data_IF_431856458040
#
_entry.id   IF_431856458040
#
_cell.length_a   1.000
_cell.length_b   1.000
_cell.length_c   1.000
_cell.angle_alpha   90.00
_cell.angle_beta   90.00
_cell.angle_gamma   90.00
#
_symmetry.space_group_name_H-M   'P 1'
#
loop_
_entity.id
_entity.type
_entity.pdbx_description
1 polymer ?
#
# COMPACT_ATOMS: atom_id res chain seq x y z
N UNK A 1 -58.12 59.97 11.70
CA UNK A 1 -56.36 60.14 12.02
C UNK A 1 -55.48 58.82 12.12
N UNK A 2 -54.53 58.86 10.67
CA UNK A 2 -53.63 58.48 11.01
C UNK A 2 -53.33 56.83 11.36
N UNK A 3 -53.22 55.38 10.36
CA UNK A 3 -52.19 54.77 10.55
C UNK A 3 -51.40 54.45 8.72
N UNK A 4 -49.89 54.95 9.32
CA UNK A 4 -49.15 54.97 8.03
C UNK A 4 -48.60 53.16 7.78
N UNK A 5 -48.80 53.26 6.38
CA UNK A 5 -48.04 52.54 5.81
C UNK A 5 -46.95 52.34 6.34
N UNK A 6 -46.39 50.90 6.86
CA UNK A 6 -44.99 50.84 7.56
C UNK A 6 -44.20 49.99 6.30
N UNK A 7 -43.70 50.74 5.00
CA UNK A 7 -42.96 49.95 4.28
C UNK A 7 -41.47 49.18 4.85
N UNK A 8 -42.00 48.01 5.05
CA UNK A 8 -40.90 47.18 5.57
C UNK A 8 -39.97 47.48 5.31
N UNK A 9 -38.80 47.87 5.20
CA UNK A 9 -37.47 48.19 4.41
C UNK A 9 -37.14 46.74 3.76
N UNK A 10 -36.72 46.41 2.75
CA UNK A 10 -35.93 45.05 2.40
C UNK A 10 -34.65 44.81 3.00
N UNK A 11 -34.47 43.95 3.47
CA UNK A 11 -32.84 44.02 3.89
C UNK A 11 -32.05 43.81 2.34
N UNK A 12 -31.59 44.75 2.64
CA UNK A 12 -30.16 45.15 1.42
C UNK A 12 -29.96 43.01 1.01
N UNK A 13 -30.27 42.82 -0.11
CA UNK A 13 -30.25 41.66 -0.47
C UNK A 13 -28.45 41.42 -0.73
N UNK A 14 -27.84 40.78 0.74
CA UNK A 14 -26.24 40.92 0.67
C UNK A 14 -25.77 39.68 0.19
N UNK A 15 -25.59 39.40 -0.58
CA UNK A 15 -25.22 38.51 -1.92
C UNK A 15 -24.61 37.32 -0.74
N UNK A 16 -25.16 35.79 -1.06
CA UNK A 16 -24.75 35.19 -0.19
C UNK A 16 -23.37 34.58 -0.43
N UNK A 17 -22.56 34.77 -0.04
CA UNK A 17 -20.81 34.68 -0.44
C UNK A 17 -20.54 33.20 -0.58
N UNK A 18 -19.05 32.54 -0.66
CA UNK A 18 -18.78 31.50 -1.06
C UNK A 18 -18.32 30.85 0.02
N UNK A 19 -18.58 29.47 0.07
CA UNK A 19 -17.98 28.59 1.44
C UNK A 19 -16.98 27.89 0.00
N UNK A 20 -16.08 27.45 0.26
CA UNK A 20 -15.09 26.60 -0.03
C UNK A 20 -14.31 25.43 0.58
N UNK A 21 -14.83 23.82 0.76
CA UNK A 21 -14.54 22.97 1.71
C UNK A 21 -13.11 22.47 0.58
N UNK A 22 -11.67 22.84 1.08
CA UNK A 22 -10.89 22.04 0.35
C UNK A 22 -10.36 20.66 1.07
N UNK A 23 -10.32 20.06 0.14
CA UNK A 23 -9.69 18.45 0.57
C UNK A 23 -8.61 18.42 0.27
N UNK A 24 -7.85 17.56 1.34
CA UNK A 24 -6.42 17.09 1.13
C UNK A 24 -6.36 16.10 1.40
N UNK A 25 -5.36 15.21 0.72
CA UNK A 25 -5.03 14.22 1.03
C UNK A 25 -3.48 14.33 1.89
N UNK A 26 -3.62 13.73 3.26
CA UNK A 26 -2.60 13.03 3.72
C UNK A 26 -1.29 12.70 3.30
N UNK A 27 -1.22 11.91 1.92
CA UNK A 27 -0.46 10.83 1.69
C UNK A 27 0.34 10.85 0.23
N UNK A 28 0.16 12.54 -0.03
CA UNK A 28 0.54 13.46 -0.90
C UNK A 28 1.68 14.24 0.01
N UNK A 29 2.93 14.74 -0.55
CA UNK A 29 3.42 15.83 0.10
C UNK A 29 3.54 17.19 -0.02
N UNK A 30 3.49 17.81 1.12
CA UNK A 30 2.67 18.89 1.41
C UNK A 30 3.15 19.78 0.77
N UNK A 31 2.15 20.87 0.01
CA UNK A 31 2.26 21.80 -0.88
C UNK A 31 1.89 21.48 -2.92
N UNK A 32 2.00 20.27 -2.61
CA UNK A 32 1.14 20.05 -4.21
C UNK A 32 -0.22 19.58 -3.95
N UNK A 33 -0.81 20.87 -4.30
CA UNK A 33 -1.81 21.35 -4.50
C UNK A 33 -2.33 22.00 -5.60
N UNK A 34 -3.65 21.19 -6.57
CA UNK A 34 -4.46 21.50 -7.41
C UNK A 34 -4.53 23.00 -8.05
N UNK A 35 -3.83 23.77 -9.26
CA UNK A 35 -3.95 24.55 -10.00
C UNK A 35 -5.48 25.66 -9.50
N UNK A 36 -6.35 24.89 -9.50
CA UNK A 36 -7.78 25.54 -8.85
C UNK A 36 -7.72 25.98 -7.07
N UNK A 37 -7.08 24.87 -6.47
CA UNK A 37 -6.91 25.30 -4.74
C UNK A 37 -6.30 25.96 -4.41
N UNK A 38 -4.53 26.30 -5.57
CA UNK A 38 -4.39 27.66 -4.87
C UNK A 38 -4.92 28.62 -5.71
N UNK A 39 -5.74 29.08 -6.45
CA UNK A 39 -6.44 29.79 -7.02
C UNK A 39 -7.41 30.57 -6.02
N UNK A 40 -8.03 29.54 -5.25
CA UNK A 40 -9.21 30.13 -4.09
C UNK A 40 -8.45 30.01 -2.92
N UNK A 41 -7.53 29.78 -2.52
CA UNK A 41 -6.86 30.13 -1.30
C UNK A 41 -5.98 31.25 -1.46
N UNK A 42 -5.78 31.93 -3.06
CA UNK A 42 -5.15 33.04 -2.89
C UNK A 42 -6.27 34.44 -2.79
N UNK A 43 -7.21 33.54 -3.19
CA UNK A 43 -8.74 34.94 -3.43
C UNK A 43 -9.43 35.12 -2.22
N UNK A 44 -9.23 33.93 -1.37
CA UNK A 44 -10.15 33.86 -0.09
C UNK A 44 -9.73 35.16 0.76
N UNK A 45 -10.89 35.74 0.97
CA UNK A 45 -11.35 36.99 2.01
C UNK A 45 -10.57 36.10 3.61
N UNK A 46 -10.67 35.21 4.05
CA UNK A 46 -10.26 34.25 4.79
C UNK A 46 -10.09 32.65 4.85
N UNK A 47 -9.19 32.11 5.17
CA UNK A 47 -8.56 30.81 5.34
C UNK A 47 -8.84 30.09 6.49
N UNK A 48 -9.41 29.05 6.82
CA UNK A 48 -9.41 28.51 8.12
C UNK A 48 -9.12 26.95 7.88
N UNK A 49 -8.40 26.75 8.79
CA UNK A 49 -8.04 25.08 9.30
C UNK A 49 -8.32 24.93 10.82
N UNK A 50 -8.84 23.51 10.96
CA UNK A 50 -9.05 23.44 12.47
C UNK A 50 -7.98 22.43 13.32
N UNK A 51 -7.03 22.14 12.25
CA UNK A 51 -5.97 21.34 12.52
C UNK A 51 -4.70 21.93 12.25
N UNK A 52 -4.26 22.48 13.85
CA UNK A 52 -3.09 23.20 13.49
C UNK A 52 -2.05 22.71 13.82
N UNK A 53 -1.88 21.21 13.37
CA UNK A 53 -0.61 20.78 12.65
C UNK A 53 -0.95 20.04 11.56
N UNK A 54 -1.69 20.73 10.51
CA UNK A 54 -2.01 20.63 9.48
C UNK A 54 -0.77 20.61 8.81
N UNK A 55 -0.78 19.70 7.53
CA UNK A 55 0.85 19.27 6.91
C UNK A 55 0.78 20.26 6.03
N UNK A 56 -0.16 21.11 5.43
CA UNK A 56 0.23 22.05 4.67
C UNK A 56 0.49 23.33 4.80
N UNK A 57 -0.01 23.39 6.40
CA UNK A 57 0.05 24.62 6.94
C UNK A 57 1.35 25.49 6.97
N UNK A 58 2.72 24.55 7.02
CA UNK A 58 3.83 25.22 6.91
C UNK A 58 3.73 26.00 5.22
N UNK A 59 3.07 25.41 4.24
CA UNK A 59 3.48 25.37 2.83
C UNK A 59 2.75 26.66 2.32
N UNK A 60 1.19 26.73 2.88
CA UNK A 60 0.35 27.69 2.80
C UNK A 60 0.80 29.32 3.17
N UNK A 61 1.87 29.12 4.24
CA UNK A 61 2.96 30.32 4.78
C UNK A 61 3.65 30.92 3.89
N UNK A 62 4.53 30.01 3.85
CA UNK A 62 5.58 30.12 2.39
C UNK A 62 5.19 30.80 1.30
N UNK A 63 3.44 30.49 1.16
CA UNK A 63 3.17 31.20 -0.40
C UNK A 63 2.48 32.55 0.34
N UNK A 64 2.75 32.79 1.58
CA UNK A 64 1.87 34.12 2.27
C UNK A 64 0.41 34.10 2.11
N UNK A 65 0.01 33.21 2.87
CA UNK A 65 -1.43 32.64 2.98
C UNK A 65 -1.54 32.54 4.15
N UNK A 66 -2.58 33.50 5.22
CA UNK A 66 -2.40 33.79 6.10
C UNK A 66 -3.71 32.72 6.75
N UNK A 67 -3.69 31.71 7.31
CA UNK A 67 -4.47 30.62 7.78
C UNK A 67 -4.89 31.16 9.18
N UNK A 68 -6.36 31.26 9.77
CA UNK A 68 -6.72 31.18 11.29
C UNK A 68 -6.89 29.63 11.38
N UNK A 69 -6.56 29.41 12.72
CA UNK A 69 -6.40 28.12 13.48
C UNK A 69 -8.07 28.13 14.21
N UNK A 70 -8.86 27.48 13.41
CA UNK A 70 -10.62 27.68 14.02
C UNK A 70 -11.42 26.13 13.16
N UNK A 71 -12.35 25.97 13.91
CA UNK A 71 -13.35 25.06 13.94
C UNK A 71 -14.46 25.57 13.66
N UNK A 72 -14.99 26.50 12.73
CA UNK A 72 -16.52 27.22 13.52
C UNK A 72 -17.29 26.18 12.81
N UNK A 73 -18.36 26.92 13.32
CA UNK A 73 -19.81 26.19 13.03
C UNK A 73 -20.55 26.38 11.67
N UNK A 74 -21.27 25.66 11.26
CA UNK A 74 -22.17 26.28 9.71
C UNK A 74 -22.30 27.46 10.49
N UNK A 75 -23.18 27.82 11.17
CA UNK A 75 -24.09 29.16 11.41
C UNK A 75 -22.71 30.40 11.38
N UNK A 76 -21.32 29.99 12.35
CA UNK A 76 -20.55 30.70 12.19
C UNK A 76 -19.75 31.57 11.00
N UNK A 77 -19.55 30.36 9.69
CA UNK A 77 -19.47 30.08 8.65
C UNK A 77 -20.13 30.85 7.79
N UNK A 78 -21.27 31.05 7.76
CA UNK A 78 -22.45 31.31 6.90
C UNK A 78 -22.34 33.05 7.64
N UNK A 79 -22.21 33.70 8.75
CA UNK A 79 -21.73 35.08 8.98
C UNK A 79 -20.71 35.29 8.52
N UNK A 80 -19.33 34.71 8.43
CA UNK A 80 -18.18 35.23 8.09
C UNK A 80 -18.48 35.30 6.38
N UNK A 81 -19.25 34.48 6.07
CA UNK A 81 -19.35 34.83 4.18
C UNK A 81 -20.42 35.58 3.81
N UNK A 82 -20.80 36.59 4.69
CA UNK A 82 -21.81 37.64 4.75
C UNK A 82 -20.68 39.02 3.83
N UNK A 83 -21.71 39.23 2.80
CA UNK A 83 -20.97 40.14 2.40
C UNK A 83 -20.39 40.22 1.15
N UNK A 84 -20.93 38.68 0.28
CA UNK A 84 -20.09 38.13 -0.58
C UNK A 84 -18.89 37.60 -0.41
N UNK A 85 -18.11 37.55 0.72
CA UNK A 85 -16.77 36.98 1.36
C UNK A 85 -16.79 35.43 0.58
N UNK A 86 -15.68 35.36 0.28
CA UNK A 86 -15.09 33.89 0.12
C UNK A 86 -14.35 33.53 1.00
N UNK A 87 -15.13 31.98 1.92
CA UNK A 87 -14.57 31.78 3.01
C UNK A 87 -13.61 30.21 2.51
N UNK A 88 -12.52 30.05 2.94
CA UNK A 88 -11.88 28.63 2.41
C UNK A 88 -11.93 28.15 3.51
N UNK A 89 -11.96 26.75 4.21
CA UNK A 89 -12.01 25.33 5.06
C UNK A 89 -11.18 25.00 4.35
N UNK A 90 -10.05 24.64 5.09
CA UNK A 90 -8.46 23.21 4.55
C UNK A 90 -8.90 22.44 5.69
N UNK A 91 -10.03 21.67 4.81
CA UNK A 91 -10.54 20.19 5.26
C UNK A 91 -9.05 19.13 6.26
N UNK A 92 -9.10 18.55 7.15
CA UNK A 92 -8.66 17.57 7.62
C UNK A 92 -8.13 16.48 7.04
N UNK A 93 -7.58 15.42 6.73
CA UNK A 93 -7.57 13.94 6.16
C UNK A 93 -8.62 13.10 6.34
N UNK A 94 -9.31 13.47 7.39
CA UNK A 94 -10.55 12.92 7.81
C UNK A 94 -11.95 13.55 7.34
N UNK A 95 -11.67 14.73 6.83
CA UNK A 95 -13.06 15.71 6.09
C UNK A 95 -13.22 16.59 7.34
N UNK A 96 -14.63 16.82 7.74
CA UNK A 96 -15.04 17.88 8.00
C UNK A 96 -16.62 17.34 8.42
N UNK A 97 -16.92 16.16 9.22
CA UNK A 97 -18.29 15.57 9.07
C UNK A 97 -19.21 16.53 9.95
N UNK A 98 -18.74 17.33 10.84
CA UNK A 98 -19.90 18.39 12.10
C UNK A 98 -20.25 19.55 11.14
N UNK A 99 -19.23 19.64 9.85
CA UNK A 99 -19.23 21.22 9.52
C UNK A 99 -20.41 20.90 8.38
N UNK A 100 -20.09 19.84 7.84
CA UNK A 100 -20.93 19.49 6.47
C UNK A 100 -22.11 19.11 6.69
N UNK A 101 -22.36 18.35 7.82
CA UNK A 101 -23.77 18.26 8.45
C UNK A 101 -24.76 19.20 9.00
N UNK A 102 -23.49 20.05 9.44
CA UNK A 102 -24.40 21.99 9.69
C UNK A 102 -24.95 22.36 8.82
N UNK A 103 -24.01 22.30 7.35
CA UNK A 103 -24.27 23.32 6.84
C UNK A 103 -25.63 22.25 5.91
N UNK A 104 -25.43 20.97 4.95
CA UNK A 104 -26.34 20.19 5.06
C UNK A 104 -28.18 20.79 5.89
N UNK A 105 -27.89 20.68 7.58
CA UNK A 105 -29.26 20.90 8.04
C UNK A 105 -29.93 22.16 7.67
N UNK A 106 -29.02 23.28 7.61
CA UNK A 106 -28.94 24.43 7.56
C UNK A 106 -29.90 24.54 6.19
N UNK A 107 -29.39 24.26 5.14
CA UNK A 107 -29.78 24.12 4.00
C UNK A 107 -31.18 23.52 3.56
N UNK A 108 -32.00 22.48 4.19
CA UNK A 108 -32.32 21.53 4.41
C UNK A 108 -33.95 22.29 5.15
N UNK A 109 -33.41 23.60 6.16
CA UNK A 109 -34.27 23.95 6.82
C UNK A 109 -35.21 25.53 6.07
N UNK A 110 -34.51 25.66 5.04
CA UNK A 110 -35.54 26.70 3.81
C UNK A 110 -35.13 28.21 4.44
N UNK A 111 -34.79 28.42 5.98
CA UNK A 111 -35.18 29.32 6.64
C UNK A 111 -33.68 30.56 6.68
N UNK A 112 -32.87 30.23 5.89
CA UNK A 112 -31.00 30.89 5.61
C UNK A 112 -31.06 30.62 3.69
N UNK A 113 -30.58 32.18 3.82
CA UNK A 113 -30.11 32.02 2.31
C UNK A 113 -28.58 31.66 2.24
N UNK A 114 -28.23 30.56 1.71
CA UNK A 114 -27.03 29.82 1.50
C UNK A 114 -25.85 30.31 1.09
N UNK A 115 -24.97 30.47 1.36
CA UNK A 115 -23.70 30.64 0.16
C UNK A 115 -23.59 29.80 -0.55
N UNK A 116 -23.04 29.94 -1.96
CA UNK A 116 -22.68 29.02 -2.66
C UNK A 116 -21.15 28.02 -2.27
N UNK A 117 -21.61 26.78 -1.80
CA UNK A 117 -20.96 25.75 -1.42
C UNK A 117 -20.31 24.71 -2.41
N UNK A 118 -18.95 24.89 -1.86
CA UNK A 118 -17.89 24.42 -3.67
C UNK A 118 -17.42 23.37 -2.42
N UNK A 119 -17.18 22.09 -2.88
CA UNK A 119 -16.04 21.04 -2.61
C UNK A 119 -14.95 21.14 -3.51
N UNK A 120 -13.81 21.28 -3.39
CA UNK A 120 -12.65 21.35 -3.98
C UNK A 120 -11.84 20.83 -3.66
N UNK A 121 -11.34 19.77 -4.51
CA UNK A 121 -10.13 18.52 -4.38
C UNK A 121 -8.75 19.04 -4.46
N UNK A 122 -8.00 19.92 -3.35
CA UNK A 122 -6.78 20.07 -3.57
C UNK A 122 -5.71 19.46 -3.86
N UNK A 123 -5.92 18.20 -2.95
CA UNK A 123 -4.63 17.27 -3.66
C UNK A 123 -5.05 15.61 -3.42
N UNK A 124 -4.98 14.34 -4.53
CA UNK A 124 -5.66 13.28 -4.69
C UNK A 124 -4.53 12.41 -4.70
N UNK A 125 -4.76 11.36 -3.72
CA UNK A 125 -4.08 9.80 -3.41
C UNK A 125 -3.60 9.74 -4.77
N UNK A 126 -1.94 9.23 -4.70
CA UNK A 126 -1.22 9.02 -5.39
C UNK A 126 -1.74 7.05 -5.34
N UNK A 127 -1.43 6.21 -7.11
CA UNK A 127 -1.03 5.22 -6.94
C UNK A 127 -0.11 4.69 -5.83
N UNK A 128 -0.50 4.04 -5.15
CA UNK A 128 0.15 3.02 -3.97
C UNK A 128 0.65 4.15 -2.57
N UNK A 129 -1.02 4.92 -2.48
CA UNK A 129 -0.90 6.50 -0.99
C UNK A 129 -1.24 5.71 0.17
N UNK A 130 -1.82 4.10 0.13
CA UNK A 130 -2.29 3.26 1.18
C UNK A 130 -1.19 2.61 1.39
N UNK A 131 0.04 2.64 1.03
CA UNK A 131 1.19 2.22 1.46
C UNK A 131 1.94 3.23 3.44
N UNK A 132 1.55 4.65 3.29
CA UNK A 132 1.52 5.44 4.04
C UNK A 132 0.93 5.28 5.17
N UNK A 133 -0.15 4.95 4.64
CA UNK A 133 -1.12 4.55 6.20
C UNK A 133 -0.89 3.40 6.21
N UNK A 134 -0.55 2.37 5.90
CA UNK A 134 0.50 0.94 6.62
C UNK A 134 1.37 0.91 7.56
N UNK A 135 2.55 2.02 7.05
CA UNK A 135 3.56 2.84 7.95
C UNK A 135 3.09 3.20 9.35
N UNK A 136 1.98 4.24 8.66
CA UNK A 136 1.78 5.22 10.19
C UNK A 136 1.20 3.94 11.18
N UNK A 137 0.02 3.08 10.85
CA UNK A 137 -0.69 2.25 11.94
C UNK A 137 0.83 1.25 12.18
N UNK A 138 1.26 0.67 12.00
CA UNK A 138 2.75 0.33 12.03
C UNK A 138 3.55 0.93 13.36
N UNK A 139 3.66 2.42 13.34
CA UNK A 139 4.22 3.26 14.17
C UNK A 139 3.60 2.94 15.35
N UNK A 140 2.72 3.49 15.27
CA UNK A 140 1.06 3.46 16.28
C UNK A 140 1.12 2.15 17.24
N UNK A 141 1.26 0.92 16.09
CA UNK A 141 1.14 -0.27 16.81
C UNK A 141 2.41 -0.35 17.61
N UNK A 142 3.77 -0.46 17.24
CA UNK A 142 4.71 -0.76 17.60
C UNK A 142 5.18 0.57 19.14
N UNK A 143 4.44 1.69 18.97
CA UNK A 143 4.67 2.12 20.10
C UNK A 143 3.53 1.72 20.99
N UNK A 144 2.51 1.37 21.00
CA UNK A 144 1.27 1.27 21.59
C UNK A 144 1.06 0.02 22.14
N UNK A 145 1.50 -1.39 21.72
CA UNK A 145 1.17 -2.60 21.70
C UNK A 145 2.05 -3.21 22.04
N UNK A 146 2.37 -3.78 23.32
CA UNK A 146 3.13 -4.21 24.23
C UNK A 146 3.26 -5.63 23.86
N UNK A 147 2.78 -6.32 22.71
CA UNK A 147 3.56 -7.75 21.89
C UNK A 147 4.15 -7.20 21.08
N UNK A 148 3.72 -6.18 20.53
CA UNK A 148 4.70 -5.35 19.04
C UNK A 148 5.59 -4.44 19.58
N UNK A 149 5.87 -4.19 20.33
CA UNK A 149 6.79 -3.46 20.72
C UNK A 149 7.95 -4.33 21.04
N UNK A 150 8.06 -5.65 22.10
CA UNK A 150 8.80 -6.77 21.93
C UNK A 150 9.24 -7.86 21.05
N UNK A 151 8.71 -7.60 19.60
CA UNK A 151 9.40 -8.29 18.66
C UNK A 151 10.54 -8.05 17.98
N UNK A 152 11.38 -9.47 18.27
CA UNK A 152 12.44 -9.02 17.06
C UNK A 152 12.28 -9.91 15.89
N UNK A 153 13.42 -9.16 14.84
CA UNK A 153 13.52 -9.99 13.62
C UNK A 153 13.38 -11.68 13.47
N UNK A 154 14.14 -11.77 14.82
CA UNK A 154 14.30 -13.79 15.29
C UNK A 154 13.25 -13.38 15.43
N UNK A 155 12.39 -13.29 16.62
CA UNK A 155 10.88 -13.44 16.83
C UNK A 155 10.36 -13.89 15.62
N UNK A 156 9.96 -13.10 14.64
CA UNK A 156 9.39 -12.94 13.30
C UNK A 156 9.30 -14.11 12.21
N UNK A 157 11.15 -14.08 12.28
CA UNK A 157 11.40 -15.00 11.41
C UNK A 157 10.11 -16.04 11.05
N UNK A 158 9.27 -16.45 11.60
CA UNK A 158 8.30 -17.96 11.60
C UNK A 158 6.96 -17.29 11.11
N UNK A 159 6.82 -16.37 11.53
CA UNK A 159 5.62 -15.78 10.78
C UNK A 159 5.74 -15.53 9.13
N UNK A 160 7.00 -15.11 8.83
CA UNK A 160 7.36 -14.59 7.67
C UNK A 160 7.19 -15.80 7.17
N UNK A 161 7.49 -16.96 7.51
CA UNK A 161 7.92 -18.31 6.73
C UNK A 161 6.50 -18.71 6.46
N UNK A 162 5.63 -18.29 7.28
CA UNK A 162 4.28 -18.94 7.55
C UNK A 162 3.30 -18.68 6.59
N UNK A 163 3.52 -16.78 6.28
CA UNK A 163 2.58 -16.24 5.53
C UNK A 163 3.04 -16.35 4.25
N UNK A 164 4.51 -16.60 3.84
CA UNK A 164 4.58 -16.95 2.70
C UNK A 164 4.37 -18.27 2.30
N UNK A 165 3.69 -19.17 2.71
CA UNK A 165 3.02 -20.50 2.41
C UNK A 165 1.97 -20.37 2.29
N UNK A 166 1.11 -19.80 3.30
CA UNK A 166 -0.30 -19.45 3.41
C UNK A 166 -0.61 -18.57 1.58
N UNK A 167 0.46 -17.74 1.36
CA UNK A 167 0.86 -16.66 0.04
C UNK A 167 0.69 -18.11 -1.17
N UNK A 168 1.41 -19.32 -0.90
CA UNK A 168 1.99 -19.68 -2.17
C UNK A 168 0.07 -20.55 -2.05
N UNK A 169 -0.15 -21.27 -1.14
CA UNK A 169 -1.87 -21.82 -0.91
C UNK A 169 -2.91 -21.26 -1.75
N UNK A 170 -2.93 -19.62 -1.45
CA UNK A 170 -3.67 -19.14 -2.19
C UNK A 170 -3.45 -18.71 -3.48
N UNK A 171 -1.96 -18.77 -4.34
CA UNK A 171 -2.31 -18.64 -5.47
C UNK A 171 -2.26 -19.99 -5.96
N UNK A 172 -2.14 -21.45 -5.76
CA UNK A 172 -2.40 -22.38 -5.96
C UNK A 172 -3.80 -22.93 -6.27
N UNK A 173 -4.31 -22.27 -5.33
CA UNK A 173 -6.14 -22.32 -4.93
C UNK A 173 -6.53 -21.97 -5.67
N UNK A 174 -6.40 -20.32 -6.78
CA UNK A 174 -6.51 -19.57 -7.34
C UNK A 174 -8.01 -18.72 -6.78
N UNK A 175 -7.93 -18.63 -5.49
CA UNK A 175 -8.60 -17.41 -4.35
C UNK A 175 -8.16 -16.04 -4.49
N UNK A 176 -9.33 -15.12 -4.92
CA UNK A 176 -8.27 -13.85 -5.45
C UNK A 176 -8.28 -13.26 -3.87
N UNK A 177 -9.51 -13.47 -2.84
CA UNK A 177 -9.59 -12.65 -2.21
C UNK A 177 -8.66 -13.04 -1.19
N UNK A 178 -8.65 -13.99 -0.76
CA UNK A 178 -7.15 -14.88 0.06
C UNK A 178 -5.75 -14.36 -0.40
N UNK A 179 -6.14 -14.46 -2.05
CA UNK A 179 -3.87 -13.55 -2.35
C UNK A 179 -4.26 -12.40 -2.20
N UNK A 180 -5.38 -12.06 -1.76
CA UNK A 180 -5.13 -10.13 -1.72
C UNK A 180 -4.66 -10.02 -0.20
N UNK A 181 -5.37 -10.65 1.14
CA UNK A 181 -4.74 -10.76 2.03
C UNK A 181 -3.64 -11.14 2.92
N UNK A 182 -3.28 -12.57 1.78
CA UNK A 182 -1.92 -12.86 2.05
C UNK A 182 -0.77 -11.97 1.56
N UNK A 183 -0.94 -11.46 0.37
CA UNK A 183 -0.06 -10.41 0.03
C UNK A 183 -0.27 -9.27 0.76
N UNK A 184 -0.91 -9.15 1.63
CA UNK A 184 -1.05 -8.04 2.69
C UNK A 184 -0.27 -8.26 4.05
N UNK A 185 -0.45 -9.40 4.07
CA UNK A 185 0.28 -10.11 5.20
C UNK A 185 2.25 -10.14 5.55
N UNK A 186 2.27 -10.68 4.02
CA UNK A 186 3.56 -11.08 3.55
C UNK A 186 4.21 -9.49 3.42
N UNK A 187 3.51 -8.27 2.92
CA UNK A 187 3.60 -6.91 3.03
C UNK A 187 3.95 -6.33 4.55
N UNK A 188 2.85 -7.08 5.57
CA UNK A 188 2.91 -6.57 7.02
C UNK A 188 4.59 -7.04 7.39
N UNK A 189 4.65 -8.70 7.16
CA UNK A 189 5.95 -8.69 7.80
C UNK A 189 7.35 -7.87 7.04
N UNK A 190 6.99 -7.04 6.06
CA UNK A 190 8.27 -6.24 5.60
C UNK A 190 8.07 -5.18 6.30
N UNK A 191 6.95 -4.27 6.22
CA UNK A 191 6.92 -2.91 7.14
C UNK A 191 7.31 -3.36 8.76
N UNK A 192 7.28 -4.10 8.99
CA UNK A 192 7.13 -4.89 10.47
C UNK A 192 8.57 -4.99 10.66
N UNK A 193 9.38 -5.70 9.81
CA UNK A 193 10.59 -5.69 10.33
C UNK A 193 11.60 -4.58 9.71
N UNK A 194 11.25 -3.44 8.88
CA UNK A 194 11.56 -2.11 8.50
C UNK A 194 11.61 -1.10 9.30
N UNK A 195 10.70 -1.24 10.76
CA UNK A 195 10.03 -0.65 11.58
C UNK A 195 11.09 -0.93 13.16
N UNK A 196 11.13 -2.09 13.13
CA UNK A 196 11.94 -2.91 14.09
C UNK A 196 13.89 -2.41 13.43
N UNK A 197 13.78 -2.13 12.60
CA UNK A 197 15.38 -1.63 12.23
C UNK A 197 15.30 -0.30 12.11
N UNK A 198 14.49 0.04 12.42
CA UNK A 198 14.31 1.54 12.67
C UNK A 198 14.95 2.50 13.73
N UNK A 199 14.69 1.49 14.47
CA UNK A 199 15.14 1.50 16.28
C UNK A 199 16.81 0.97 16.68
N UNK A 200 17.56 0.44 14.85
CA UNK A 200 18.73 0.35 15.59
C UNK A 200 19.84 1.36 15.71
N UNK A 201 20.67 1.57 16.98
CA UNK A 201 21.61 2.36 16.94
C UNK A 201 22.85 2.67 16.11
N UNK A 202 23.05 1.51 15.50
CA UNK A 202 24.42 1.94 14.75
C UNK A 202 24.05 1.48 13.00
N UNK A 203 23.23 1.33 12.93
CA UNK A 203 22.79 1.23 11.34
C UNK A 203 21.46 1.13 11.22
N UNK A 204 20.32 2.45 11.42
CA UNK A 204 19.10 2.35 11.18
C UNK A 204 18.65 2.03 9.67
N UNK A 205 17.72 1.50 9.07
CA UNK A 205 16.94 1.75 7.79
C UNK A 205 16.01 1.80 7.96
N UNK A 206 14.83 2.57 7.12
CA UNK A 206 13.43 2.60 7.03
C UNK A 206 12.61 1.73 6.05
N UNK A 207 11.15 1.71 5.76
CA UNK A 207 10.50 0.95 4.65
C UNK A 207 10.88 1.93 3.38
N UNK A 208 11.71 3.30 3.33
CA UNK A 208 11.88 3.79 2.25
C UNK A 208 13.11 3.59 1.65
N UNK A 209 14.10 2.93 3.04
CA UNK A 209 15.49 2.76 2.04
C UNK A 209 15.28 1.42 1.70
N UNK A 210 14.20 0.54 2.39
CA UNK A 210 13.82 -0.84 1.67
C UNK A 210 13.27 -0.81 0.39
N UNK A 211 12.92 -0.04 -0.04
CA UNK A 211 11.82 0.49 -0.99
C UNK A 211 12.76 0.99 -1.99
N UNK A 212 13.61 1.87 -1.59
CA UNK A 212 14.87 2.51 -2.64
C UNK A 212 15.67 1.29 -3.27
N UNK A 213 16.19 0.67 -2.09
CA UNK A 213 17.14 -0.14 -2.37
C UNK A 213 16.51 -1.17 -3.69
N UNK A 214 15.22 -2.07 -3.51
CA UNK A 214 14.94 -2.82 -4.42
C UNK A 214 14.20 -2.15 -5.76
N UNK A 215 13.90 -0.63 -5.32
CA UNK A 215 13.62 0.20 -6.67
C UNK A 215 14.68 0.42 -7.82
N UNK A 216 16.58 0.70 -6.81
CA UNK A 216 17.43 1.07 -7.68
C UNK A 216 18.26 -0.59 -8.17
N UNK A 217 18.08 -1.39 -7.49
CA UNK A 217 18.49 -2.58 -7.63
C UNK A 217 17.68 -2.82 -9.10
N UNK A 218 16.03 -2.95 -8.89
CA UNK A 218 15.28 -3.16 -10.44
C UNK A 218 15.83 -2.68 -11.71
N UNK A 219 15.74 -1.15 -11.56
CA UNK A 219 16.16 -0.42 -12.22
C UNK A 219 17.25 -0.42 -13.31
N UNK A 220 18.80 -1.12 -12.17
CA UNK A 220 19.94 -1.51 -12.86
C UNK A 220 19.99 -2.93 -13.15
N UNK A 221 18.81 -3.59 -12.93
CA UNK A 221 18.99 -4.90 -13.40
C UNK A 221 18.10 -4.99 -15.12
N UNK A 222 17.46 -4.18 -15.20
CA UNK A 222 16.24 -4.12 -16.30
C UNK A 222 16.84 -2.93 -17.32
N UNK A 223 18.45 -2.59 -17.96
CA UNK A 223 18.96 -1.54 -18.81
C UNK A 223 17.93 -1.42 -20.05
N UNK A 224 17.08 -2.73 -20.03
CA UNK A 224 15.98 -2.62 -21.56
C UNK A 224 14.71 -2.05 -21.65
N UNK A 225 14.57 -1.91 -20.21
CA UNK A 225 13.13 -0.88 -19.98
C UNK A 225 13.18 0.47 -19.40
N UNK A 226 15.13 0.42 -18.80
CA UNK A 226 15.58 2.25 -17.72
C UNK A 226 16.19 2.48 -18.84
N UNK A 227 17.14 1.62 -19.70
CA UNK A 227 18.39 2.03 -20.43
C UNK A 227 18.65 2.22 -21.84
N UNK A 228 19.82 2.14 -22.23
CA UNK A 228 19.45 2.00 -23.45
C UNK A 228 19.94 0.45 -24.12
N UNK A 229 19.92 -0.44 -22.99
CA UNK A 229 19.98 -1.79 -23.64
C UNK A 229 19.04 -2.26 -24.37
N UNK A 230 19.25 -3.35 -25.59
CA UNK A 230 17.94 -4.17 -26.04
C UNK A 230 17.69 -5.86 -25.51
N UNK A 231 16.61 -6.07 -25.45
CA UNK A 231 15.94 -7.45 -24.99
C UNK A 231 14.59 -7.75 -25.58
N UNK A 232 14.57 -8.49 -26.22
CA UNK A 232 13.53 -8.94 -26.98
C UNK A 232 12.56 -9.77 -27.23
N UNK A 233 13.69 -10.75 -26.18
CA UNK A 233 12.88 -12.18 -25.75
C UNK A 233 13.14 -12.31 -23.96
N UNK A 234 12.42 -13.46 -23.49
CA UNK A 234 12.46 -13.61 -22.53
C UNK A 234 13.66 -14.29 -22.09
N UNK A 235 14.80 -14.79 -23.10
CA UNK A 235 15.58 -15.62 -23.05
C UNK A 235 16.65 -14.54 -22.79
N UNK A 236 16.79 -13.82 -23.49
CA UNK A 236 17.81 -12.26 -23.46
C UNK A 236 17.61 -11.25 -22.52
N UNK A 237 16.24 -11.54 -21.84
CA UNK A 237 16.37 -10.89 -20.45
C UNK A 237 16.96 -11.79 -19.24
N UNK A 238 16.52 -12.80 -19.41
CA UNK A 238 17.31 -14.14 -18.28
C UNK A 238 18.44 -13.93 -18.95
N UNK A 239 18.73 -13.91 -19.96
CA UNK A 239 20.68 -14.01 -19.89
C UNK A 239 21.33 -12.18 -19.10
N UNK A 240 20.44 -11.33 -19.43
CA UNK A 240 21.25 -9.87 -18.92
C UNK A 240 20.93 -9.85 -17.91
N UNK A 241 20.05 -10.44 -16.58
CA UNK A 241 19.53 -10.54 -15.56
C UNK A 241 20.91 -11.31 -14.78
N UNK A 242 20.86 -12.51 -15.08
CA UNK A 242 21.82 -12.91 -14.59
C UNK A 242 23.35 -12.36 -15.19
N UNK A 243 23.69 -12.00 -15.78
CA UNK A 243 24.76 -11.23 -15.94
C UNK A 243 25.38 -10.12 -15.15
N UNK A 244 24.02 -9.26 -14.71
CA UNK A 244 24.13 -8.28 -14.07
C UNK A 244 24.40 -8.83 -12.17
N UNK A 245 23.43 -9.65 -12.28
CA UNK A 245 23.56 -10.34 -10.69
C UNK A 245 25.03 -10.62 -10.56
N UNK A 246 25.85 -11.59 -11.66
CA UNK A 246 27.40 -12.31 -11.29
C UNK A 246 28.08 -10.72 -11.24
N UNK A 247 28.09 -9.57 -12.26
CA UNK A 247 28.54 -8.48 -11.71
C UNK A 247 28.57 -7.70 -10.69
N UNK A 248 27.77 -7.97 -9.60
CA UNK A 248 27.34 -7.39 -8.45
C UNK A 248 27.75 -7.90 -7.65
N UNK A 249 27.64 -9.19 -7.74
CA UNK A 249 28.41 -10.20 -6.78
C UNK A 249 29.24 -10.86 -7.15
N UNK A 250 30.21 -10.52 -6.62
CA UNK A 250 31.93 -11.51 -6.51
C UNK A 250 32.05 -12.51 -5.60
N UNK A 251 31.05 -13.50 -6.44
CA UNK A 251 31.11 -14.42 -5.79
C UNK A 251 32.36 -15.47 -5.92
N UNK A 252 32.56 -16.55 -4.39
CA UNK A 252 33.80 -17.66 -4.95
C UNK A 252 33.28 -18.51 -5.49
N UNK A 253 31.77 -19.30 -5.05
CA UNK A 253 31.08 -20.01 -5.42
C UNK A 253 29.66 -19.97 -6.33
N UNK A 254 29.73 -20.04 -7.12
CA UNK A 254 28.03 -20.61 -7.69
C UNK A 254 26.76 -20.44 -6.44
N UNK A 255 27.51 -21.42 -5.35
CA UNK A 255 26.56 -21.69 -4.43
C UNK A 255 26.52 -20.31 -3.61
N UNK A 256 26.99 -19.51 -3.41
CA UNK A 256 27.05 -18.52 -2.35
C UNK A 256 25.79 -17.48 -2.61
N UNK A 257 25.73 -17.29 -1.89
CA UNK A 257 24.22 -16.97 -0.94
C UNK A 257 22.61 -17.28 -1.76
N UNK A 258 22.90 -18.92 -1.75
CA UNK A 258 21.68 -19.89 -1.76
C UNK A 258 21.32 -20.17 0.10
N UNK A 259 20.20 -19.75 -0.22
CA UNK A 259 19.60 -19.79 1.47
C UNK A 259 19.73 -21.85 2.07
N UNK A 260 20.18 -21.98 2.92
CA UNK A 260 20.31 -23.53 3.37
C UNK A 260 19.31 -23.77 3.84
N UNK A 261 18.67 -22.69 4.64
CA UNK A 261 17.63 -23.49 5.41
C UNK A 261 15.89 -23.35 4.77
N UNK A 262 16.13 -23.36 3.23
CA UNK A 262 14.92 -23.55 2.59
C UNK A 262 14.18 -24.92 2.49
N UNK A 263 13.30 -25.62 2.27
CA UNK A 263 12.63 -26.80 2.42
C UNK A 263 13.62 -27.74 1.17
N UNK A 264 13.92 -28.97 1.66
CA UNK A 264 14.72 -29.87 1.22
C UNK A 264 14.82 -30.20 -0.71
N UNK A 265 13.45 -30.42 -1.42
CA UNK A 265 13.60 -30.07 -2.53
C UNK A 265 13.75 -28.44 -3.30
N UNK A 266 13.12 -27.32 -2.83
CA UNK A 266 13.37 -26.28 -3.26
C UNK A 266 15.28 -26.15 -3.11
N UNK A 267 15.70 -26.12 -2.26
CA UNK A 267 17.58 -26.62 -1.85
C UNK A 267 17.81 -27.35 -2.80
N UNK A 268 17.59 -28.19 -2.89
CA UNK A 268 18.08 -29.37 -3.91
C UNK A 268 17.98 -28.63 -5.71
N UNK A 269 17.00 -28.47 -5.77
CA UNK A 269 16.74 -27.76 -7.14
C UNK A 269 17.26 -26.45 -7.54
N UNK A 270 17.58 -25.41 -6.54
CA UNK A 270 18.20 -24.22 -6.02
C UNK A 270 19.88 -24.48 -6.73
N UNK A 271 20.51 -25.34 -5.94
CA UNK A 271 22.08 -26.02 -6.41
C UNK A 271 22.17 -27.00 -7.72
N UNK A 272 21.46 -27.49 -7.83
CA UNK A 272 21.42 -28.23 -9.48
C UNK A 272 21.37 -27.18 -10.72
N UNK A 273 19.95 -26.47 -10.22
CA UNK A 273 20.08 -25.09 -11.20
C UNK A 273 21.14 -24.07 -11.12
N UNK A 274 21.95 -23.98 -10.36
CA UNK A 274 23.12 -22.73 -10.45
C UNK A 274 24.24 -23.91 -10.71
N UNK A 275 24.67 -24.63 -10.61
CA UNK A 275 25.62 -25.62 -11.28
C UNK A 275 25.23 -25.30 -12.40
N UNK A 276 24.82 -26.12 -13.02
CA UNK A 276 23.72 -26.18 -14.87
C UNK A 276 23.87 -24.43 -15.01
N UNK A 277 23.49 -23.46 -14.46
CA UNK A 277 23.27 -21.96 -15.14
C UNK A 277 24.81 -21.53 -15.19
N UNK A 278 25.91 -22.22 -14.31
CA UNK A 278 27.41 -21.62 -14.51
C UNK A 278 28.20 -22.91 -15.72
N UNK A 279 27.33 -23.92 -15.63
CA UNK A 279 28.07 -25.01 -16.80
C UNK A 279 29.22 -25.44 -16.18
N UNK A 280 29.21 -25.93 -14.67
CA UNK A 280 29.62 -26.46 -14.30
C UNK A 280 29.18 -27.90 -14.24
N UNK A 281 30.18 -28.80 -15.10
CA UNK A 281 29.66 -30.57 -14.44
C UNK A 281 30.08 -30.99 -13.93
N UNK A 282 28.95 -31.33 -12.36
CA UNK A 282 29.44 -31.88 -11.65
C UNK A 282 28.35 -32.66 -10.71
N UNK A 283 29.45 -33.90 -10.94
CA UNK A 283 28.14 -35.28 -10.84
C UNK A 283 27.14 -34.88 -9.60
N UNK A 284 26.09 -35.72 -9.52
CA UNK A 284 25.47 -35.57 -8.14
C UNK A 284 26.31 -36.69 -7.37
N UNK A 285 26.38 -36.66 -5.97
CA UNK A 285 27.34 -37.67 -4.59
C UNK A 285 26.37 -39.12 -5.27
N UNK A 286 27.60 -40.15 -5.48
CA UNK A 286 27.04 -41.10 -5.50
C UNK A 286 27.30 -41.62 -4.31
N UNK A 287 26.33 -41.71 -3.33
CA UNK A 287 25.94 -42.51 -2.03
C UNK A 287 24.88 -42.86 -1.57
N UNK A 288 24.54 -43.72 -0.79
CA UNK A 288 23.48 -44.72 -0.70
C UNK A 288 22.76 -43.65 0.53
N UNK A 289 21.27 -43.97 0.24
CA UNK A 289 20.44 -43.81 1.34
C UNK A 289 19.04 -42.79 0.57
N UNK A 290 17.75 -42.55 1.40
CA UNK A 290 16.69 -42.05 0.45
C UNK A 290 17.08 -40.35 0.33
N UNK A 291 18.00 -39.53 1.03
CA UNK A 291 18.38 -38.06 0.71
C UNK A 291 18.98 -38.08 -0.57
N UNK A 292 20.02 -38.73 -0.95
CA UNK A 292 20.84 -39.03 -1.92
C UNK A 292 19.45 -39.04 -3.35
N UNK A 293 18.39 -40.30 -2.89
CA UNK A 293 17.65 -40.25 -4.30
C UNK A 293 17.15 -39.35 -4.26
N UNK A 294 16.30 -38.92 -3.44
CA UNK A 294 15.43 -37.71 -3.44
C UNK A 294 16.51 -36.25 -4.04
N UNK A 295 17.46 -36.32 -3.62
CA UNK A 295 18.48 -35.22 -4.36
C UNK A 295 18.35 -35.71 -6.35
N UNK A 296 18.45 -36.97 -6.48
CA UNK A 296 18.78 -37.51 -7.49
C UNK A 296 17.32 -37.18 -8.62
N UNK A 297 15.82 -37.38 -7.97
CA UNK A 297 14.55 -36.85 -8.50
C UNK A 297 14.41 -35.40 -8.66
N UNK A 298 15.19 -34.69 -7.83
CA UNK A 298 14.89 -32.82 -7.82
C UNK A 298 15.42 -32.71 -8.47
N UNK A 299 16.85 -33.16 -8.77
CA UNK A 299 17.93 -32.54 -9.90
C UNK A 299 16.92 -33.47 -11.26
N UNK A 300 16.41 -34.38 -11.11
CA UNK A 300 15.78 -34.84 -12.70
C UNK A 300 14.49 -33.62 -13.05
N UNK A 301 13.95 -33.86 -12.12
CA UNK A 301 12.55 -32.77 -11.99
C UNK A 301 12.91 -31.45 -12.54
N UNK A 302 13.79 -30.96 -12.11
CA UNK A 302 14.93 -29.75 -12.85
C UNK A 302 15.07 -29.50 -13.81
N UNK A 303 15.39 -30.83 -14.54
CA UNK A 303 16.87 -30.92 -16.00
C UNK A 303 15.13 -31.15 -16.77
N UNK A 304 13.83 -31.23 -16.33
CA UNK A 304 12.37 -31.05 -17.12
C UNK A 304 11.96 -30.49 -16.85
N UNK A 305 11.96 -28.85 -16.24
CA UNK A 305 11.57 -28.10 -16.07
C UNK A 305 10.19 -28.10 -15.13
N UNK A 306 10.27 -29.17 -14.28
CA UNK A 306 9.55 -29.35 -13.44
C UNK A 306 9.92 -28.72 -11.85
N UNK A 307 8.95 -28.07 -11.52
CA UNK A 307 9.34 -27.51 -9.65
C UNK A 307 9.26 -28.73 -9.00
N UNK A 308 10.05 -29.40 -8.48
CA UNK A 308 9.78 -30.65 -7.34
C UNK A 308 8.90 -30.59 -6.04
N UNK A 309 8.93 -29.22 -5.72
CA UNK A 309 8.37 -28.76 -3.85
C UNK A 309 7.58 -28.56 -4.62
N UNK A 310 6.65 -27.87 -5.79
CA UNK A 310 5.18 -27.71 -6.01
C UNK A 310 4.58 -29.01 -6.21
N UNK A 311 5.28 -29.45 -7.41
CA UNK A 311 4.69 -31.17 -7.44
C UNK A 311 4.85 -32.47 -6.60
N UNK A 312 5.53 -31.95 -5.13
CA UNK A 312 4.82 -33.12 -4.44
C UNK A 312 4.04 -32.35 -3.40
N UNK A 313 3.90 -31.22 -3.45
CA UNK A 313 2.51 -30.47 -2.76
C UNK A 313 1.40 -30.77 -3.14
N UNK A 314 1.55 -31.01 -4.44
CA UNK A 314 0.22 -31.10 -5.58
C UNK A 314 -0.10 -32.61 -5.15
N UNK A 315 1.26 -33.64 -5.37
CA UNK A 315 0.72 -35.20 -5.11
C UNK A 315 0.42 -35.38 -3.06
N UNK A 316 0.75 -34.36 -2.35
CA UNK A 316 0.37 -34.79 -0.99
C UNK A 316 -1.14 -34.00 -0.69
N UNK A 317 -1.20 -33.00 -1.57
CA UNK A 317 -2.67 -32.97 -1.40
C UNK A 317 -3.87 -33.72 -1.92
N UNK A 318 -3.10 -34.43 -3.24
CA UNK A 318 -4.03 -35.68 -3.29
C UNK A 318 -4.11 -36.79 -2.45
N UNK A 319 -2.86 -36.77 -1.84
CA UNK A 319 -3.02 -37.79 -0.64
C UNK A 319 -3.87 -37.84 0.03
N UNK A 320 -4.17 -36.65 0.77
CA UNK A 320 -4.52 -35.85 2.01
C UNK A 320 -6.27 -36.38 1.63
N UNK A 321 -6.69 -36.10 0.65
CA UNK A 321 -7.83 -35.74 0.12
C UNK A 321 -8.63 -37.66 0.18
N UNK A 322 -7.42 -38.52 -0.69
CA UNK A 322 -7.44 -39.67 -0.90
C UNK A 322 -8.05 -40.26 1.02
N UNK A 323 -7.10 -39.87 1.56
CA UNK A 323 -7.52 -39.91 3.35
C UNK A 323 -8.56 -39.38 3.64
N UNK A 324 -9.58 -38.27 3.46
CA UNK A 324 -10.20 -37.92 4.08
C UNK A 324 -11.55 -38.77 3.25
N UNK A 325 -11.52 -39.29 1.97
CA UNK A 325 -12.26 -40.15 1.28
C UNK A 325 -12.66 -41.27 2.07
N UNK A 326 -11.26 -41.90 2.79
CA UNK A 326 -11.27 -42.97 3.55
C UNK A 326 -11.98 -42.73 4.53
N UNK A 327 -11.54 -41.83 5.47
CA UNK A 327 -12.53 -41.87 6.68
C UNK A 327 -13.74 -41.69 6.51
N UNK A 328 -14.61 -41.07 5.46
CA UNK A 328 -15.79 -41.11 5.32
C UNK A 328 -16.61 -39.64 5.02
N UNK A 329 -15.32 -38.54 5.03
CA UNK A 329 -15.66 -36.92 4.86
C UNK A 329 -15.63 -36.65 3.56
N UNK A 330 -16.63 -36.87 2.95
CA UNK A 330 -17.20 -36.44 1.68
C UNK A 330 -16.69 -34.64 1.69
N UNK A 331 -16.02 -34.01 0.42
CA UNK A 331 -15.47 -32.95 0.30
C UNK A 331 -17.11 -31.40 0.09
N UNK A 332 -17.26 -30.57 1.01
CA UNK A 332 -18.13 -29.59 0.94
C UNK A 332 -17.60 -28.73 0.05
N UNK A 333 -17.97 -29.33 -1.17
CA UNK A 333 -17.79 -27.86 -1.92
C UNK A 333 -18.23 -26.94 -1.77
N UNK A 334 -17.44 -25.89 -1.63
CA UNK A 334 -18.00 -24.12 -1.30
C UNK A 334 -18.42 -23.90 -2.69
N UNK A 335 -20.20 -23.85 -2.81
CA UNK A 335 -21.13 -23.63 -3.38
C UNK A 335 -20.76 -22.08 -3.41
N UNK A 336 -20.02 -21.07 -3.98
CA UNK A 336 -20.04 -19.92 -4.01
C UNK A 336 -19.79 -19.37 -5.50
N UNK A 337 -21.16 -19.36 -6.21
CA UNK A 337 -20.79 -19.07 -7.78
C UNK A 337 -22.33 -18.80 -7.86
N UNK A 338 -22.74 -17.69 -7.84
CA UNK A 338 -23.83 -16.73 -8.61
C UNK A 338 -24.68 -17.48 -9.61
N UNK A 339 -26.21 -17.66 -9.27
CA UNK A 339 -27.10 -18.08 -10.26
C UNK A 339 -27.09 -16.12 -10.72
N UNK A 340 -27.24 -16.58 -11.98
CA UNK A 340 -27.76 -15.26 -12.63
C UNK A 340 -29.37 -14.54 -12.50
N UNK A 341 -29.03 -13.19 -12.89
CA UNK A 341 -29.69 -12.13 -12.71
C UNK A 341 -30.05 -12.08 -14.45
N UNK A 342 -30.79 -12.67 -15.20
CA UNK A 342 -31.60 -12.09 -16.47
C UNK A 342 -32.77 -11.63 -15.99
N UNK A 343 -32.94 -10.56 -15.46
CA UNK A 343 -34.18 -9.81 -15.94
C UNK A 343 -33.93 -8.33 -15.72
#
# INVERSE_FOLDING_TARGET
>A
MNASSSAVARAEDVAPGRVVLLTTSHRVAPGLLSWPAWQALRTADRVLCADGAHPQLPYLRDAGITVEDASPAAEELLAACSGGRTVVVVATGEGEPALTDGLARLAGSGRVSMPELELLPASYDLPGARLLDLVQVMDRIRAECPWSSRQTHKGLAKYAVEESYELVEAIEDGDRDELREELGDVLLQVVFHARIAEEDEESPFSVDDVAGTIVAKLIHRHPHVFGDATATTPEEVKEHWLRTKAAEKRRESVTDGVPLHQPGLALATKLVSRARTARLEVPLPAAEGIGYELLALAARAESEGIDPEAALRAAARAYRDAVRAAEGIEGTERAGGVEGVEE
#
